data_IF_256837245542
#
_entry.id   IF_256837245542
#
_cell.length_a   1.000
_cell.length_b   1.000
_cell.length_c   1.000
_cell.angle_alpha   90.00
_cell.angle_beta   90.00
_cell.angle_gamma   90.00
#
_symmetry.space_group_name_H-M   'P 1'
#
loop_
_entity.id
_entity.type
_entity.pdbx_description
1 polymer ?
#
# COMPACT_ATOMS: atom_id res chain seq x y z
N UNK A 1 30.23 -21.66 -23.53
CA UNK A 1 29.72 -22.29 -22.07
C UNK A 1 28.24 -21.75 -22.48
N UNK A 2 27.36 -22.74 -22.14
CA UNK A 2 25.92 -22.62 -22.54
C UNK A 2 25.71 -22.49 -20.85
N UNK A 3 25.37 -21.65 -20.33
CA UNK A 3 24.63 -21.21 -19.19
C UNK A 3 23.33 -21.78 -18.82
N UNK A 4 23.09 -23.17 -18.34
CA UNK A 4 21.86 -23.79 -18.37
C UNK A 4 21.03 -23.15 -18.10
N UNK A 5 20.04 -22.89 -19.01
CA UNK A 5 18.80 -21.88 -18.29
C UNK A 5 18.33 -22.14 -17.13
N UNK A 6 18.46 -22.06 -15.75
CA UNK A 6 17.65 -22.47 -14.74
C UNK A 6 15.68 -22.63 -15.04
N UNK A 7 15.27 -23.59 -14.95
CA UNK A 7 13.97 -23.34 -15.15
C UNK A 7 13.12 -22.18 -13.57
N UNK A 8 11.99 -21.58 -14.36
CA UNK A 8 11.32 -20.86 -13.99
C UNK A 8 10.89 -21.49 -12.51
N UNK A 9 10.59 -22.52 -12.01
CA UNK A 9 9.98 -23.52 -11.56
C UNK A 9 11.53 -23.39 -10.49
N UNK A 10 12.28 -23.83 -10.51
CA UNK A 10 13.51 -24.10 -9.23
C UNK A 10 14.12 -23.03 -9.15
N UNK A 11 14.19 -21.68 -9.73
CA UNK A 11 14.14 -20.41 -9.44
C UNK A 11 13.35 -19.67 -8.42
N UNK A 12 11.84 -20.19 -8.81
CA UNK A 12 11.11 -19.94 -7.76
C UNK A 12 11.39 -20.39 -6.67
N UNK A 13 10.89 -22.18 -6.90
CA UNK A 13 11.27 -22.76 -5.44
C UNK A 13 12.72 -22.53 -4.55
N UNK A 14 13.40 -22.14 -4.97
CA UNK A 14 14.69 -21.88 -4.50
C UNK A 14 14.43 -20.17 -3.65
N UNK A 15 13.81 -19.42 -4.28
CA UNK A 15 13.09 -18.03 -3.68
C UNK A 15 12.43 -18.55 -2.19
N UNK A 16 11.53 -19.42 -2.60
CA UNK A 16 10.27 -19.74 -2.00
C UNK A 16 10.70 -20.81 -0.87
N UNK A 17 12.15 -21.22 -0.58
CA UNK A 17 12.22 -22.04 0.40
C UNK A 17 12.13 -22.56 1.51
N UNK A 18 11.85 -21.03 1.95
CA UNK A 18 11.26 -21.43 3.17
C UNK A 18 9.92 -21.34 3.46
N UNK A 19 9.03 -20.68 2.47
CA UNK A 19 7.28 -21.12 2.28
C UNK A 19 7.20 -22.45 2.04
N UNK A 20 7.81 -23.01 1.20
CA UNK A 20 7.82 -24.81 0.98
C UNK A 20 8.37 -25.57 1.97
N UNK A 21 9.19 -25.60 2.89
CA UNK A 21 9.54 -26.07 4.00
C UNK A 21 8.61 -26.06 5.04
N UNK A 22 8.36 -24.56 5.24
CA UNK A 22 7.03 -24.28 6.26
C UNK A 22 5.82 -25.63 6.18
N UNK A 23 5.40 -25.16 4.72
CA UNK A 23 4.40 -26.00 3.86
C UNK A 23 4.42 -27.86 4.30
N UNK A 24 5.64 -28.19 3.95
CA UNK A 24 6.15 -29.87 4.08
C UNK A 24 5.41 -30.05 5.55
N UNK A 25 6.29 -29.17 6.38
CA UNK A 25 6.74 -29.18 7.99
C UNK A 25 4.70 -28.81 8.70
N UNK A 26 4.45 -28.02 8.48
CA UNK A 26 3.49 -27.58 9.23
C UNK A 26 2.09 -27.98 8.68
N UNK A 27 1.30 -27.92 7.36
CA UNK A 27 0.22 -28.66 6.58
C UNK A 27 0.60 -30.12 5.74
N UNK A 28 1.75 -30.68 5.34
CA UNK A 28 2.17 -32.15 5.36
C UNK A 28 2.63 -33.02 6.39
N UNK A 29 2.86 -31.97 7.98
CA UNK A 29 3.17 -33.01 8.51
C UNK A 29 4.91 -33.61 8.75
N UNK A 30 5.71 -33.47 7.93
CA UNK A 30 6.88 -34.42 7.22
C UNK A 30 7.84 -33.85 8.46
N UNK A 31 9.18 -34.90 9.32
CA UNK A 31 10.11 -34.24 10.13
C UNK A 31 10.22 -32.75 9.46
N UNK A 32 11.18 -32.13 9.93
CA UNK A 32 12.12 -31.06 9.46
C UNK A 32 12.98 -31.80 8.70
N UNK A 33 13.72 -32.81 8.65
CA UNK A 33 15.09 -33.25 8.35
C UNK A 33 13.87 -34.40 7.21
N UNK A 34 13.26 -34.71 7.11
CA UNK A 34 12.35 -35.34 5.87
C UNK A 34 11.99 -34.17 4.86
N UNK A 35 11.74 -32.90 5.30
CA UNK A 35 10.87 -32.17 4.46
C UNK A 35 12.31 -31.68 3.57
N UNK A 36 13.75 -31.16 4.84
CA UNK A 36 14.67 -30.87 3.69
C UNK A 36 15.05 -31.77 2.73
N UNK A 37 15.15 -33.20 2.87
CA UNK A 37 15.67 -34.18 1.93
C UNK A 37 14.64 -33.91 0.51
N UNK A 38 13.57 -33.93 1.17
CA UNK A 38 12.40 -33.85 0.15
C UNK A 38 12.31 -32.28 -0.81
N UNK A 39 12.60 -31.53 0.11
CA UNK A 39 12.99 -30.05 -0.56
C UNK A 39 14.35 -30.30 -1.83
N UNK A 40 15.22 -30.27 -0.86
CA UNK A 40 16.77 -30.73 -2.15
C UNK A 40 16.63 -31.29 -2.85
N UNK A 41 15.95 -32.92 -3.01
CA UNK A 41 15.68 -33.54 -3.88
C UNK A 41 14.37 -33.24 -5.05
N UNK A 42 13.82 -32.74 -4.59
CA UNK A 42 12.46 -31.43 -5.52
C UNK A 42 13.46 -30.71 -6.04
N UNK A 43 14.65 -30.16 -5.80
CA UNK A 43 15.23 -28.59 -6.59
C UNK A 43 16.39 -28.83 -7.34
N UNK A 44 17.00 -30.40 -6.78
CA UNK A 44 17.76 -31.00 -7.73
C UNK A 44 17.31 -31.51 -9.27
N UNK A 45 15.92 -32.05 -9.05
CA UNK A 45 15.28 -33.02 -10.13
C UNK A 45 14.54 -31.58 -10.85
N UNK A 46 13.95 -30.45 -9.92
CA UNK A 46 12.97 -29.75 -10.87
C UNK A 46 13.62 -29.12 -11.73
N UNK A 47 15.09 -28.99 -11.88
CA UNK A 47 16.19 -28.53 -12.70
C UNK A 47 15.73 -29.04 -14.80
N UNK A 48 14.95 -30.47 -14.30
CA UNK A 48 14.40 -31.07 -15.62
C UNK A 48 12.78 -30.66 -16.07
N UNK A 49 12.52 -30.04 -15.09
CA UNK A 49 11.22 -29.86 -15.40
C UNK A 49 11.03 -28.54 -16.48
N UNK A 50 10.40 -28.64 -17.79
CA UNK A 50 9.84 -27.55 -18.30
C UNK A 50 8.52 -27.25 -17.91
N UNK A 51 8.60 -25.83 -17.59
CA UNK A 51 6.99 -25.36 -17.72
C UNK A 51 6.40 -25.46 -18.68
N UNK A 52 5.55 -26.25 -19.26
CA UNK A 52 4.78 -26.85 -20.84
C UNK A 52 4.11 -26.12 -20.61
N UNK A 53 4.12 -25.50 -22.41
CA UNK A 53 2.97 -24.07 -22.25
C UNK A 53 1.15 -24.11 -22.41
N UNK A 54 1.25 -25.72 -21.80
CA UNK A 54 0.06 -25.85 -21.25
C UNK A 54 -0.28 -24.96 -20.16
N UNK A 55 0.22 -24.34 -19.14
CA UNK A 55 -0.12 -23.40 -18.02
C UNK A 55 -1.02 -22.39 -17.92
N UNK A 56 -1.50 -22.59 -19.80
CA UNK A 56 -2.39 -21.13 -20.33
C UNK A 56 -3.52 -21.33 -19.55
N UNK A 57 -3.57 -19.96 -19.71
CA UNK A 57 -5.17 -18.35 -19.77
C UNK A 57 -6.48 -19.54 -19.40
N UNK A 58 -6.19 -20.29 -19.49
CA UNK A 58 -8.01 -21.05 -19.22
C UNK A 58 -7.88 -21.71 -18.07
N UNK A 59 -7.37 -21.86 -16.79
CA UNK A 59 -7.92 -22.57 -15.73
C UNK A 59 -7.40 -21.77 -14.89
N UNK A 60 -6.86 -20.87 -14.93
CA UNK A 60 -6.78 -19.58 -13.66
C UNK A 60 -6.34 -19.74 -12.53
N UNK A 61 -5.49 -20.25 -12.60
CA UNK A 61 -4.57 -21.16 -11.50
C UNK A 61 -3.06 -19.96 -11.61
N UNK A 62 -2.89 -19.92 -10.09
CA UNK A 62 -2.24 -18.93 -9.53
C UNK A 62 -0.58 -19.48 -9.95
N UNK A 63 0.55 -19.16 -9.91
CA UNK A 63 1.37 -19.68 -10.04
C UNK A 63 1.95 -20.35 -8.78
N UNK A 64 2.11 -20.02 -7.97
CA UNK A 64 1.50 -20.18 -6.23
C UNK A 64 1.17 -21.74 -6.01
N UNK A 65 0.18 -21.88 -6.75
CA UNK A 65 -1.07 -23.08 -6.51
C UNK A 65 0.04 -23.92 -7.19
N UNK A 66 0.68 -23.54 -8.48
CA UNK A 66 1.52 -24.93 -9.29
C UNK A 66 2.29 -25.36 -8.80
N UNK A 67 3.09 -24.38 -8.10
CA UNK A 67 4.07 -24.67 -7.21
C UNK A 67 3.92 -25.53 -6.60
N UNK A 68 3.14 -25.33 -5.14
CA UNK A 68 1.97 -26.31 -4.36
C UNK A 68 1.96 -27.82 -5.25
N UNK A 69 1.68 -28.23 -6.05
CA UNK A 69 0.70 -29.11 -6.76
C UNK A 69 1.60 -29.89 -7.11
N UNK A 70 3.24 -29.39 -7.89
CA UNK A 70 3.59 -29.52 -8.49
C UNK A 70 4.86 -30.33 -7.60
N UNK A 71 4.84 -29.98 -6.21
CA UNK A 71 5.56 -30.52 -5.11
C UNK A 71 4.81 -31.24 -4.53
N UNK A 72 3.53 -31.45 -4.17
CA UNK A 72 2.73 -32.23 -3.74
C UNK A 72 2.78 -33.41 -4.89
N UNK A 73 2.83 -33.50 -6.15
CA UNK A 73 3.34 -34.51 -6.75
C UNK A 73 4.58 -35.35 -6.95
N UNK A 74 5.33 -34.39 -6.71
CA UNK A 74 6.75 -34.66 -6.41
C UNK A 74 6.77 -35.75 -4.82
N UNK A 75 6.59 -35.11 -3.78
CA UNK A 75 6.24 -35.75 -2.65
C UNK A 75 5.58 -37.20 -2.61
N UNK A 76 4.33 -37.34 -3.55
CA UNK A 76 3.43 -38.59 -3.68
C UNK A 76 4.34 -39.50 -4.59
N UNK A 77 5.34 -39.04 -5.43
CA UNK A 77 5.94 -40.25 -5.87
C UNK A 77 7.04 -40.92 -5.26
N UNK A 78 7.17 -39.90 -4.71
CA UNK A 78 8.99 -40.03 -3.68
C UNK A 78 8.28 -40.91 -2.48
N UNK A 79 7.33 -41.20 -2.12
CA UNK A 79 6.75 -41.78 -1.04
C UNK A 79 6.07 -43.07 -1.31
N UNK A 80 5.63 -43.21 -2.69
CA UNK A 80 5.26 -44.08 -3.31
C UNK A 80 6.68 -45.52 -3.93
N UNK A 81 8.06 -44.44 -4.11
CA UNK A 81 9.20 -45.22 -4.51
C UNK A 81 9.62 -45.47 -3.26
N UNK A 82 9.18 -45.13 -1.86
CA UNK A 82 10.41 -44.77 -0.61
C UNK A 82 9.23 -45.38 0.53
N UNK A 83 9.23 -46.61 0.87
CA UNK A 83 8.65 -47.13 2.50
C UNK A 83 8.86 -46.48 3.25
N UNK A 84 9.98 -45.57 3.25
CA UNK A 84 10.36 -44.90 4.78
C UNK A 84 9.80 -43.42 4.85
N UNK A 85 8.49 -42.89 4.14
CA UNK A 85 7.79 -41.89 4.49
C UNK A 85 6.58 -41.97 5.38
N UNK A 86 6.32 -41.92 5.92
CA UNK A 86 5.01 -42.21 7.18
C UNK A 86 3.91 -41.64 6.36
N UNK A 87 3.06 -42.21 5.59
CA UNK A 87 1.67 -41.88 5.07
C UNK A 87 1.08 -40.43 6.01
N UNK A 88 1.11 -39.46 5.36
CA UNK A 88 0.46 -37.95 5.74
C UNK A 88 -0.93 -38.03 5.88
N UNK A 89 -1.42 -38.30 7.25
CA UNK A 89 -2.65 -38.25 7.37
C UNK A 89 -3.65 -36.86 7.04
N UNK A 90 -4.29 -36.35 6.61
CA UNK A 90 -5.17 -35.56 5.85
C UNK A 90 -6.18 -35.31 7.17
N UNK A 91 -5.54 -34.48 8.14
CA UNK A 91 -6.36 -33.50 8.71
C UNK A 91 -7.75 -32.86 8.21
N UNK A 92 -9.27 -32.57 8.21
CA UNK A 92 -9.89 -32.26 7.53
C UNK A 92 -10.09 -30.69 8.02
N UNK A 93 -9.43 -30.01 8.49
CA UNK A 93 -9.39 -28.96 9.37
C UNK A 93 -8.73 -27.50 8.95
N UNK A 94 -7.83 -27.87 8.46
CA UNK A 94 -7.04 -26.87 7.91
C UNK A 94 -6.96 -26.80 6.24
N UNK A 95 -7.55 -25.02 5.82
CA UNK A 95 -7.72 -24.81 4.52
C UNK A 95 -6.35 -24.52 4.01
N UNK A 96 -5.13 -25.79 3.39
CA UNK A 96 -4.49 -25.51 2.99
C UNK A 96 -3.68 -24.53 1.58
N UNK A 97 -4.96 -24.52 1.35
CA UNK A 97 -4.79 -23.37 0.17
C UNK A 97 -4.80 -21.90 0.64
N UNK A 98 -5.31 -22.06 1.55
CA UNK A 98 -5.33 -20.74 2.19
C UNK A 98 -4.50 -20.09 3.06
N UNK A 99 -3.56 -21.37 3.55
CA UNK A 99 -2.44 -20.97 4.60
C UNK A 99 -1.27 -21.31 4.06
N UNK A 100 -1.35 -21.70 2.63
CA UNK A 100 -0.02 -21.71 1.98
C UNK A 100 -0.03 -19.98 1.20
N UNK A 101 -1.18 -19.90 0.69
CA UNK A 101 -1.30 -18.50 0.13
C UNK A 101 -0.92 -17.29 1.28
N UNK A 102 -1.18 -17.34 2.43
CA UNK A 102 -0.49 -16.49 3.58
C UNK A 102 0.78 -16.40 3.75
N UNK A 103 1.45 -17.37 4.18
CA UNK A 103 2.88 -18.06 4.15
C UNK A 103 3.39 -17.32 3.03
N UNK A 104 2.84 -17.54 1.47
CA UNK A 104 3.18 -17.14 0.30
C UNK A 104 3.25 -15.16 0.34
N UNK A 105 2.21 -14.87 0.29
CA UNK A 105 1.90 -13.90 0.87
C UNK A 105 2.78 -12.45 1.97
N UNK A 106 2.91 -13.33 2.82
CA UNK A 106 3.99 -12.76 3.96
C UNK A 106 5.68 -13.03 3.52
N UNK A 107 5.75 -13.85 2.62
CA UNK A 107 7.23 -14.14 2.11
C UNK A 107 7.51 -13.00 1.05
N UNK A 108 6.64 -12.65 0.10
CA UNK A 108 6.61 -12.04 -0.82
C UNK A 108 6.98 -10.47 -0.35
N UNK A 109 5.91 -9.75 1.08
CA UNK A 109 6.20 -8.95 1.52
C UNK A 109 7.64 -8.43 2.33
N UNK A 110 7.93 -9.72 3.45
CA UNK A 110 8.92 -9.26 3.52
C UNK A 110 10.68 -9.37 2.87
N UNK A 111 10.29 -10.06 2.00
CA UNK A 111 11.17 -9.99 1.18
C UNK A 111 11.18 -8.78 0.04
N UNK A 112 10.31 -7.77 -0.09
CA UNK A 112 10.26 -6.66 -0.96
C UNK A 112 10.79 -5.74 0.23
N UNK A 113 10.04 -5.78 1.31
CA UNK A 113 10.96 -4.84 1.91
C UNK A 113 12.52 -5.01 2.59
N UNK A 114 12.76 -6.00 2.20
CA UNK A 114 14.15 -6.31 3.07
C UNK A 114 15.01 -5.71 1.86
N UNK A 115 14.62 -6.28 0.51
CA UNK A 115 15.26 -5.36 -0.99
C UNK A 115 15.29 -4.16 -0.66
N UNK A 116 13.93 -3.14 -0.34
CA UNK A 116 13.87 -1.87 -0.29
C UNK A 116 14.73 -1.11 0.12
N UNK A 117 14.64 -1.89 1.74
CA UNK A 117 15.69 -1.45 2.80
C UNK A 117 17.19 -1.24 2.26
N UNK A 118 17.89 -2.47 1.75
CA UNK A 118 19.18 -2.64 1.34
C UNK A 118 19.39 -1.83 -0.27
N UNK A 119 18.67 -1.57 -0.80
CA UNK A 119 18.80 -0.84 -1.75
C UNK A 119 18.72 0.91 -1.15
N UNK A 120 17.69 0.94 -0.33
CA UNK A 120 18.01 2.32 0.33
C UNK A 120 19.40 2.77 1.27
N UNK A 121 19.85 1.60 1.68
CA UNK A 121 20.91 1.49 2.12
C UNK A 121 22.70 2.01 1.32
N UNK A 122 22.06 0.92 0.17
CA UNK A 122 23.19 0.99 -1.14
C UNK A 122 23.67 2.64 -1.68
N UNK A 123 22.08 3.82 -1.73
CA UNK A 123 21.18 4.43 -2.48
C UNK A 123 22.16 5.94 -1.00
N UNK A 124 22.92 5.35 -0.13
CA UNK A 124 22.48 6.48 1.17
C UNK A 124 21.26 7.37 1.39
N UNK A 125 20.72 6.77 1.47
CA UNK A 125 19.00 6.70 1.96
C UNK A 125 18.90 6.59 3.32
N UNK A 126 19.93 6.99 4.39
CA UNK A 126 19.75 6.45 5.46
C UNK A 126 18.14 6.40 6.54
N UNK A 127 17.35 7.99 6.11
CA UNK A 127 16.00 7.95 6.52
C UNK A 127 14.99 7.79 6.15
N UNK A 128 15.14 6.94 4.27
CA UNK A 128 14.45 5.95 4.27
C UNK A 128 14.31 4.72 4.84
N UNK A 129 15.48 4.15 5.01
CA UNK A 129 15.39 2.80 5.81
C UNK A 129 15.45 3.14 7.10
N UNK A 130 14.78 4.44 8.32
CA UNK A 130 14.56 4.16 9.25
C UNK A 130 12.69 4.06 9.10
N UNK A 131 12.10 4.59 7.93
CA UNK A 131 10.90 4.22 7.48
C UNK A 131 10.50 3.17 7.49
N UNK A 132 10.93 2.37 6.84
CA UNK A 132 10.99 0.53 6.86
C UNK A 132 10.93 0.03 8.09
N UNK A 133 11.98 0.74 9.25
CA UNK A 133 12.33 -0.07 10.54
C UNK A 133 11.05 0.23 11.32
N UNK A 134 10.66 1.28 11.48
CA UNK A 134 9.36 1.95 12.43
C UNK A 134 7.81 1.09 12.06
N UNK A 135 8.00 0.79 10.43
CA UNK A 135 6.78 -0.03 10.24
C UNK A 135 7.38 -1.27 10.53
N UNK A 136 8.53 -2.36 10.71
CA UNK A 136 8.61 -3.17 11.19
C UNK A 136 8.00 -3.22 13.05
N UNK A 137 7.99 -2.51 13.41
CA UNK A 137 8.58 -2.21 15.26
C UNK A 137 6.71 -1.86 15.31
N UNK A 138 6.13 -1.32 14.45
CA UNK A 138 4.91 -1.06 14.61
C UNK A 138 4.27 0.51 15.56
N UNK A 139 5.83 0.99 15.13
CA UNK A 139 5.56 2.59 15.47
C UNK A 139 5.40 3.61 14.96
N UNK A 140 4.94 4.56 15.74
CA UNK A 140 3.97 5.54 15.17
C UNK A 140 4.97 6.69 13.94
N UNK A 141 4.69 6.42 12.63
CA UNK A 141 5.60 7.32 11.87
C UNK A 141 5.51 8.62 11.93
N UNK A 142 3.90 9.55 12.48
CA UNK A 142 3.86 10.20 12.39
C UNK A 142 3.61 11.58 13.48
N UNK A 143 4.64 10.80 14.83
CA UNK A 143 4.59 11.79 15.60
C UNK A 143 5.85 13.02 15.86
N UNK A 144 5.29 14.18 16.36
CA UNK A 144 6.51 15.02 16.79
C UNK A 144 6.16 16.29 16.28
N UNK A 145 7.41 17.31 15.98
CA UNK A 145 6.88 18.53 15.03
C UNK A 145 5.74 18.70 13.69
N UNK A 146 5.65 19.62 13.35
CA UNK A 146 5.28 19.64 12.15
C UNK A 146 6.51 19.37 11.11
N UNK A 147 7.80 20.17 10.90
CA UNK A 147 8.62 19.75 10.21
C UNK A 147 8.88 18.09 10.18
N UNK A 148 9.21 17.46 11.42
CA UNK A 148 9.03 16.02 11.67
C UNK A 148 7.93 15.58 10.74
N UNK A 149 6.77 15.81 10.66
CA UNK A 149 6.14 15.34 10.33
C UNK A 149 5.25 14.93 8.31
N UNK A 150 6.31 16.47 7.66
CA UNK A 150 6.27 16.30 6.56
C UNK A 150 7.76 15.64 6.18
N UNK A 151 8.58 15.79 7.39
CA UNK A 151 9.32 14.99 6.23
C UNK A 151 9.17 13.31 6.64
N UNK A 152 8.73 12.58 7.39
CA UNK A 152 8.40 11.71 7.80
C UNK A 152 7.35 11.15 6.56
N UNK A 153 6.62 12.22 5.87
CA UNK A 153 5.17 12.03 5.10
C UNK A 153 6.25 11.72 3.58
N UNK A 154 7.10 13.28 3.41
CA UNK A 154 7.76 12.52 2.03
C UNK A 154 8.63 11.56 1.80
N UNK A 155 9.16 11.13 3.04
CA UNK A 155 10.54 9.96 3.24
C UNK A 155 9.09 8.76 3.05
N UNK A 156 8.09 8.58 3.39
CA UNK A 156 7.23 7.38 3.49
C UNK A 156 6.75 7.31 1.54
N UNK A 157 6.75 8.71 1.30
CA UNK A 157 6.18 8.61 0.33
C UNK A 157 7.51 7.48 -1.00
N UNK A 158 8.54 7.75 -0.81
CA UNK A 158 9.65 7.91 -1.66
C UNK A 158 9.75 5.80 -1.22
N UNK A 159 10.09 5.80 0.45
CA UNK A 159 9.68 4.66 0.34
C UNK A 159 8.74 3.46 -0.08
N UNK A 160 7.48 4.12 -0.16
CA UNK A 160 6.66 3.17 -1.20
C UNK A 160 6.95 2.96 -2.46
N UNK A 161 7.59 3.73 -3.55
CA UNK A 161 7.95 4.02 -4.40
C UNK A 161 8.71 2.76 -4.64
N UNK A 162 10.06 2.62 -3.78
CA UNK A 162 11.17 1.73 -3.58
C UNK A 162 10.38 0.42 -3.28
N UNK A 163 9.69 0.28 -2.18
CA UNK A 163 9.21 -0.88 -2.04
C UNK A 163 8.29 -1.71 -3.05
N UNK A 164 6.96 -0.79 -3.78
CA UNK A 164 6.59 -1.45 -5.03
C UNK A 164 7.50 -1.59 -6.22
N UNK A 165 8.56 -0.92 -6.29
CA UNK A 165 9.48 -1.40 -7.75
C UNK A 165 10.35 -3.02 -6.76
N UNK A 166 10.38 -3.04 -5.85
CA UNK A 166 10.96 -4.16 -5.44
C UNK A 166 10.08 -5.46 -5.77
N UNK A 167 8.56 -4.95 -4.61
CA UNK A 167 7.65 -6.23 -5.13
C UNK A 167 7.53 -6.58 -6.47
N UNK A 168 7.52 -5.59 -7.58
CA UNK A 168 7.54 -5.82 -8.90
C UNK A 168 8.65 -6.59 -9.34
N UNK A 169 9.57 -5.99 -9.37
CA UNK A 169 10.84 -6.77 -9.41
C UNK A 169 10.81 -8.64 -8.66
N UNK A 170 10.80 -8.40 -7.88
CA UNK A 170 10.35 -9.66 -7.29
C UNK A 170 9.60 -10.81 -7.66
N UNK A 171 8.35 -10.29 -8.00
CA UNK A 171 7.14 -11.19 -8.75
C UNK A 171 7.81 -11.40 -10.21
N UNK A 172 8.29 -10.74 -11.03
CA UNK A 172 8.82 -10.63 -12.61
C UNK A 172 9.94 -11.63 -12.13
N UNK A 173 10.67 -11.82 -11.69
CA UNK A 173 12.37 -12.79 -11.12
C UNK A 173 11.59 -13.94 -11.04
N UNK A 174 10.03 -14.40 -10.63
CA UNK A 174 9.79 -15.73 -9.79
C UNK A 174 8.28 -15.99 -10.26
N UNK A 175 7.50 -15.30 -11.22
CA UNK A 175 6.18 -15.39 -12.39
C UNK A 175 6.82 -15.71 -13.47
N UNK A 176 6.82 -16.47 -14.32
CA UNK A 176 7.42 -16.85 -15.73
C UNK A 176 6.53 -15.82 -16.69
N UNK A 177 5.39 -15.58 -16.66
CA UNK A 177 3.97 -15.31 -17.44
C UNK A 177 3.30 -13.82 -16.64
N UNK A 178 3.24 -12.78 -17.83
CA UNK A 178 2.46 -11.70 -17.23
C UNK A 178 1.33 -11.63 -16.59
N UNK A 179 0.53 -12.63 -17.01
CA UNK A 179 -1.01 -13.08 -17.18
C UNK A 179 -0.58 -13.69 -15.66
N UNK A 180 0.33 -14.56 -14.97
CA UNK A 180 0.04 -15.23 -13.75
C UNK A 180 0.58 -13.79 -12.92
N UNK A 181 1.06 -12.95 -13.19
CA UNK A 181 1.59 -11.72 -12.29
C UNK A 181 0.71 -10.83 -11.98
N UNK A 182 -0.20 -10.60 -12.59
CA UNK A 182 -1.15 -9.94 -12.33
C UNK A 182 -2.46 -10.75 -11.26
N UNK A 183 -2.18 -12.18 -11.60
CA UNK A 183 -3.06 -12.69 -10.21
C UNK A 183 -2.27 -13.00 -9.27
N UNK A 184 -0.92 -12.97 -9.22
CA UNK A 184 -0.52 -13.00 -7.96
C UNK A 184 -0.23 -11.86 -7.40
N UNK A 185 -0.47 -10.34 -8.13
CA UNK A 185 -0.50 -9.20 -7.13
C UNK A 185 -2.24 -9.08 -6.53
N UNK A 186 -3.12 -9.68 -7.50
CA UNK A 186 -4.43 -9.55 -7.16
C UNK A 186 -4.70 -10.43 -6.04
N UNK A 187 -3.92 -11.70 -5.63
CA UNK A 187 -4.03 -12.82 -4.15
C UNK A 187 -3.25 -12.12 -3.26
N UNK A 188 -2.12 -11.23 -3.44
CA UNK A 188 -1.22 -10.70 -2.45
C UNK A 188 -2.29 -9.67 -1.44
N UNK A 189 -3.37 -8.97 -1.84
CA UNK A 189 -4.30 -8.17 -1.50
C UNK A 189 -5.90 -8.89 -0.33
N UNK A 190 -5.59 -10.66 -0.86
CA UNK A 190 -7.03 -10.93 -0.40
C UNK A 190 -6.34 -11.75 0.60
N UNK A 191 -5.27 -12.17 0.50
CA UNK A 191 -4.23 -13.10 1.53
C UNK A 191 -3.79 -12.38 2.73
N UNK A 192 -3.52 -11.12 2.76
CA UNK A 192 -2.87 -10.03 3.87
C UNK A 192 -3.43 -8.87 3.69
N UNK A 193 -4.36 -8.87 3.54
CA UNK A 193 -5.09 -7.25 3.99
C UNK A 193 -4.93 -6.38 5.16
N UNK A 194 -4.90 -6.81 6.22
CA UNK A 194 -4.46 -6.15 7.62
C UNK A 194 -2.63 -6.25 7.38
N UNK A 195 -1.52 -6.83 6.73
CA UNK A 195 -0.64 -6.73 6.35
C UNK A 195 -0.22 -5.50 5.56
N UNK A 196 -1.01 -5.55 4.38
CA UNK A 196 -1.15 -5.08 3.07
C UNK A 196 -1.78 -3.48 3.42
N UNK A 197 -2.71 -3.46 5.09
CA UNK A 197 -3.23 -2.02 5.27
C UNK A 197 -1.78 -1.77 6.53
N UNK A 198 -1.24 -2.21 6.94
CA UNK A 198 -0.18 -2.09 7.66
C UNK A 198 0.89 -1.36 7.25
N UNK A 199 1.07 -2.10 5.99
CA UNK A 199 2.06 -1.39 4.85
C UNK A 199 0.96 -0.94 3.62
N UNK A 200 -0.21 -0.48 4.41
CA UNK A 200 -1.21 0.26 3.23
C UNK A 200 -0.50 1.64 3.28
N UNK A 201 -0.09 2.40 4.41
CA UNK A 201 1.23 3.57 3.83
C UNK A 201 1.83 2.81 2.67
N UNK A 202 1.88 1.99 2.31
CA UNK A 202 2.71 1.61 0.88
C UNK A 202 1.67 1.21 -0.24
N UNK A 203 0.53 0.69 -0.24
CA UNK A 203 0.10 -0.50 -0.85
C UNK A 203 -1.35 0.41 -1.59
N UNK A 204 -2.40 0.73 -0.42
CA UNK A 204 -3.39 1.40 -0.79
C UNK A 204 -3.43 2.81 -0.59
N UNK A 205 -4.32 4.06 -0.87
CA UNK A 205 -4.26 5.25 -0.13
C UNK A 205 -3.03 6.61 -0.97
N UNK A 206 -3.87 7.02 -1.90
CA UNK A 206 -3.91 8.41 -2.02
C UNK A 206 -4.40 9.09 -0.66
N UNK A 207 -4.63 8.18 0.44
CA UNK A 207 -4.90 8.52 1.63
C UNK A 207 -4.46 8.17 3.17
N UNK A 208 -4.23 9.25 3.37
CA UNK A 208 -3.21 9.27 4.67
C UNK A 208 -4.75 9.09 5.87
N UNK A 209 -4.37 7.80 7.10
CA UNK A 209 -5.17 8.08 8.17
C UNK A 209 -5.81 9.04 8.69
N UNK A 210 -7.14 8.76 9.69
CA UNK A 210 -7.89 9.70 9.98
C UNK A 210 -6.78 10.72 10.82
N UNK A 211 -6.52 10.09 11.43
CA UNK A 211 -4.99 10.27 12.45
C UNK A 211 -4.64 10.93 11.63
N UNK A 212 -3.43 10.74 10.48
CA UNK A 212 -2.91 11.22 9.78
C UNK A 212 -3.09 12.81 9.43
N UNK A 213 -4.22 12.82 8.80
CA UNK A 213 -4.87 13.76 8.12
C UNK A 213 -5.69 14.83 9.18
N UNK A 214 -5.92 14.35 10.54
CA UNK A 214 -6.01 15.48 11.59
C UNK A 214 -4.74 15.98 11.95
N UNK A 215 -3.48 15.39 12.23
CA UNK A 215 -2.43 16.00 12.39
C UNK A 215 -2.00 17.06 11.04
N UNK A 216 -1.99 16.48 10.09
CA UNK A 216 -1.36 17.54 9.17
C UNK A 216 -2.39 18.59 8.56
N UNK A 217 -3.92 18.64 8.66
CA UNK A 217 -5.01 19.26 8.81
C UNK A 217 -4.76 20.36 10.04
N UNK A 218 -4.29 20.47 11.13
CA UNK A 218 -3.90 21.06 12.70
C UNK A 218 -2.59 22.01 11.93
N UNK A 219 -2.31 21.01 11.64
CA UNK A 219 -0.79 21.87 11.23
C UNK A 219 -1.17 22.88 9.89
N UNK A 220 -1.19 22.46 8.86
CA UNK A 220 -2.19 23.32 8.07
C UNK A 220 -3.11 24.92 8.43
N UNK A 221 -3.93 24.56 9.67
CA UNK A 221 -4.28 25.91 10.51
C UNK A 221 -3.18 26.85 10.74
N UNK A 222 -2.58 26.23 11.58
CA UNK A 222 -1.33 26.59 12.30
C UNK A 222 -0.35 27.19 11.67
N UNK A 223 0.18 26.75 10.51
CA UNK A 223 1.63 27.28 9.88
C UNK A 223 1.32 28.14 9.11
N UNK A 224 2.08 29.55 9.03
CA UNK A 224 1.65 31.03 8.46
C UNK A 224 1.64 30.58 6.84
N UNK A 225 1.30 31.28 6.11
CA UNK A 225 1.22 30.82 4.47
C UNK A 225 2.01 31.90 3.96
N UNK A 226 3.11 31.47 2.65
CA UNK A 226 3.75 32.17 2.89
C UNK A 226 3.73 33.58 2.06
N UNK A 227 3.96 34.67 2.00
CA UNK A 227 3.49 35.49 1.71
C UNK A 227 2.31 36.65 2.28
N UNK A 228 1.50 35.56 3.04
CA UNK A 228 -0.02 36.32 3.79
C UNK A 228 0.05 36.09 4.86
N UNK A 229 0.94 36.03 5.70
CA UNK A 229 1.33 36.89 7.04
C UNK A 229 0.76 35.73 8.22
N UNK A 230 -0.05 35.01 7.99
CA UNK A 230 -0.79 34.36 8.99
C UNK A 230 -1.13 33.02 8.46
N UNK A 231 -1.51 31.86 9.27
CA UNK A 231 -1.82 30.79 9.23
C UNK A 231 -3.50 30.44 8.72
N UNK A 232 -3.76 29.25 7.85
CA UNK A 232 -4.87 29.39 7.19
C UNK A 232 -5.75 29.25 8.11
N UNK A 233 -6.31 29.06 9.65
CA UNK A 233 -7.28 29.74 10.71
C UNK A 233 -7.17 31.02 11.06
N UNK A 234 -6.23 32.16 11.26
CA UNK A 234 -6.03 33.42 11.05
C UNK A 234 -6.51 34.16 9.68
N UNK A 235 -6.56 33.23 8.48
CA UNK A 235 -6.57 33.33 7.21
C UNK A 235 -8.24 33.63 6.78
N UNK A 236 -8.78 32.28 8.13
CA UNK A 236 -9.88 32.21 7.72
C UNK A 236 -10.81 32.89 8.80
N UNK A 237 -10.51 33.48 10.11
CA UNK A 237 -11.15 34.83 10.60
C UNK A 237 -11.06 35.72 9.97
N UNK A 238 -9.98 36.57 9.69
CA UNK A 238 -9.49 37.83 9.98
C UNK A 238 -10.11 38.46 8.62
N UNK A 239 -9.55 37.80 7.22
CA UNK A 239 -10.00 38.34 6.39
C UNK A 239 -11.14 38.86 5.79
N UNK A 240 -12.07 39.35 5.84
CA UNK A 240 -13.09 40.44 4.79
C UNK A 240 -12.24 40.46 3.55
N UNK A 241 -12.87 40.13 2.99
CA UNK A 241 -12.43 40.13 1.18
C UNK A 241 -11.21 40.25 0.92
N UNK A 242 -10.44 38.92 -0.16
CA UNK A 242 -10.64 39.28 -1.53
C UNK A 242 -10.40 37.67 -2.17
N UNK A 243 -10.97 37.64 -3.35
CA UNK A 243 -10.80 36.19 -4.15
C UNK A 243 -9.27 35.85 -4.72
N UNK A 244 -8.65 37.11 -4.63
CA UNK A 244 -7.39 37.23 -4.69
C UNK A 244 -6.36 36.64 -3.25
N UNK A 245 -7.13 36.64 -2.39
CA UNK A 245 -6.12 35.82 -1.11
C UNK A 245 -6.77 34.66 -1.21
N UNK A 246 -7.77 34.00 -1.44
CA UNK A 246 -8.34 32.79 -1.89
C UNK A 246 -6.93 32.12 -2.84
N UNK A 247 -7.35 32.80 -3.70
CA UNK A 247 -6.51 32.53 -4.81
C UNK A 247 -4.90 32.40 -4.82
N UNK A 248 -4.49 33.30 -3.78
CA UNK A 248 -3.02 33.41 -3.18
C UNK A 248 -2.55 32.12 -2.34
N UNK A 249 -3.78 31.73 -1.68
CA UNK A 249 -3.79 30.57 -0.40
C UNK A 249 -3.40 29.16 -1.09
N UNK A 250 -4.32 28.99 -2.80
CA UNK A 250 -4.21 27.89 -3.45
C UNK A 250 -3.08 27.55 -4.04
N UNK A 251 -2.66 28.55 -4.42
CA UNK A 251 -1.07 28.72 -5.15
C UNK A 251 0.41 28.26 -4.01
N UNK A 252 -0.03 28.94 -2.89
CA UNK A 252 0.94 28.60 -1.99
C UNK A 252 1.00 27.05 -1.61
N UNK A 253 -0.76 26.45 -1.20
CA UNK A 253 -0.47 24.97 -0.88
C UNK A 253 -0.56 23.89 -2.18
N UNK A 254 -0.65 24.44 -3.21
CA UNK A 254 -0.31 23.51 -4.29
C UNK A 254 1.03 23.47 -4.28
N UNK A 255 1.88 24.32 -4.23
CA UNK A 255 3.01 24.76 -4.40
C UNK A 255 3.70 23.81 -3.40
N UNK A 256 3.11 23.73 -2.36
CA UNK A 256 3.44 22.86 -1.03
C UNK A 256 3.39 21.14 -1.44
N UNK A 257 2.26 21.39 -1.70
CA UNK A 257 1.81 19.78 -2.48
C UNK A 257 2.49 19.08 -3.48
N UNK A 258 2.67 20.01 -4.43
CA UNK A 258 3.37 19.49 -5.66
C UNK A 258 4.88 19.19 -4.97
N UNK A 259 5.95 20.04 -4.35
CA UNK A 259 7.11 19.44 -3.51
C UNK A 259 6.76 18.00 -2.45
N UNK A 260 5.24 17.79 -2.37
CA UNK A 260 5.00 16.44 -2.05
C UNK A 260 5.10 16.55 -0.14
N UNK A 261 4.93 17.91 -0.05
CA UNK A 261 4.59 18.33 2.09
C UNK A 261 3.60 17.78 2.30
N UNK A 262 2.59 18.06 1.50
CA UNK A 262 0.90 17.53 2.11
C UNK A 262 0.09 16.92 1.07
N UNK A 263 -0.54 15.75 1.73
CA UNK A 263 -1.61 15.03 1.17
C UNK A 263 -2.31 15.87 0.37
N UNK A 264 -2.78 15.58 -1.13
CA UNK A 264 -3.83 16.10 -2.28
C UNK A 264 -5.02 16.34 -1.66
N UNK A 265 -5.23 15.78 -0.94
CA UNK A 265 -6.99 15.69 -0.09
C UNK A 265 -6.75 17.34 1.13
N UNK A 266 -5.63 17.38 1.22
CA UNK A 266 -5.61 18.43 2.38
C UNK A 266 -5.87 19.79 1.30
N UNK A 267 -5.00 19.90 0.32
CA UNK A 267 -5.31 21.09 -0.65
C UNK A 267 -6.68 20.81 -1.13
N UNK A 268 -7.73 20.16 -1.74
CA UNK A 268 -9.16 20.19 -1.85
C UNK A 268 -10.03 20.54 -0.60
N UNK A 269 -9.73 20.51 0.39
CA UNK A 269 -9.99 20.57 1.97
C UNK A 269 -10.15 21.71 2.09
N UNK A 270 -8.34 22.78 1.95
CA UNK A 270 -8.45 24.13 2.19
C UNK A 270 -9.35 24.89 1.32
N UNK A 271 -9.54 24.49 -0.06
CA UNK A 271 -9.75 25.44 -0.89
C UNK A 271 -11.11 25.38 -0.68
N UNK A 272 -12.20 24.05 -0.86
CA UNK A 272 -13.55 23.88 -0.29
C UNK A 272 -13.80 24.69 1.17
N UNK A 273 -13.14 24.66 1.95
CA UNK A 273 -13.13 25.27 3.32
C UNK A 273 -12.95 26.91 3.28
N UNK A 274 -12.27 27.46 2.12
CA UNK A 274 -12.50 29.04 1.61
C UNK A 274 -13.08 29.26 1.11
N UNK A 275 -13.74 28.72 0.24
CA UNK A 275 -15.08 28.62 -0.46
C UNK A 275 -15.91 28.67 0.70
N UNK A 276 -16.14 28.28 1.29
CA UNK A 276 -17.95 27.97 2.59
C UNK A 276 -17.53 29.01 3.27
N UNK A 277 -16.39 29.66 4.12
CA UNK A 277 -16.30 30.79 4.60
C UNK A 277 -16.37 32.02 3.70
N UNK A 278 -15.73 32.01 2.34
CA UNK A 278 -16.75 32.90 1.58
C UNK A 278 -18.33 33.30 1.02
N UNK A 279 -18.73 32.27 1.13
CA UNK A 279 -20.57 31.62 1.10
C UNK A 279 -20.84 32.18 1.90
N UNK A 280 -20.47 31.79 3.09
CA UNK A 280 -21.09 31.74 4.78
C UNK A 280 -21.22 33.69 5.12
N UNK A 281 -19.79 34.56 4.75
CA UNK A 281 -19.71 36.08 4.79
C UNK A 281 -20.80 36.66 3.92
N UNK A 282 -20.48 36.34 2.35
CA UNK A 282 -20.54 37.39 1.18
C UNK A 282 -22.22 37.40 0.61
N UNK A 283 -22.60 36.01 0.63
CA UNK A 283 -23.70 35.20 -0.21
C UNK A 283 -23.48 35.11 -1.49
N UNK A 284 -22.27 35.43 -2.03
CA UNK A 284 -21.93 35.52 -3.43
C UNK A 284 -20.96 34.56 -3.70
N UNK A 285 -21.29 33.89 -4.78
CA UNK A 285 -20.19 32.48 -5.52
C UNK A 285 -19.17 33.59 -6.34
N UNK A 286 -18.15 33.62 -5.83
CA UNK A 286 -17.43 34.58 -6.63
C UNK A 286 -16.27 33.55 -7.79
N UNK A 287 -16.62 32.32 -7.94
CA UNK A 287 -15.78 31.51 -8.94
C UNK A 287 -16.97 30.64 -9.97
N UNK A 288 -16.60 30.25 -10.74
CA UNK A 288 -17.06 29.75 -12.44
C UNK A 288 -17.32 28.12 -12.07
N UNK A 289 -17.79 27.97 -10.68
CA UNK A 289 -18.31 26.99 -10.57
C UNK A 289 -19.65 26.58 -10.52
N UNK A 290 -20.26 25.22 -11.24
CA UNK A 290 -21.41 24.93 -10.53
C UNK A 290 -22.11 24.79 -9.72
N UNK A 291 -23.22 25.27 -9.45
CA UNK A 291 -23.49 25.24 -7.90
C UNK A 291 -23.48 24.02 -7.48
N UNK A 292 -23.87 22.32 -8.36
CA UNK A 292 -24.14 21.54 -8.12
C UNK A 292 -22.47 20.84 -7.58
N UNK A 293 -21.73 21.23 -8.23
CA UNK A 293 -20.47 20.57 -7.86
C UNK A 293 -19.89 21.16 -6.49
N UNK A 294 -19.89 22.24 -6.38
CA UNK A 294 -19.85 23.25 -5.21
C UNK A 294 -20.92 22.13 -4.34
N UNK A 295 -21.85 22.24 -4.24
CA UNK A 295 -22.78 21.49 -3.10
C UNK A 295 -22.63 19.75 -2.88
N UNK A 296 -21.89 19.11 -3.60
CA UNK A 296 -21.23 18.09 -3.89
C UNK A 296 -19.72 18.21 -2.87
N UNK A 297 -18.93 19.63 -3.12
CA UNK A 297 -17.68 19.70 -2.86
C UNK A 297 -18.27 19.62 -1.23
N UNK A 298 -18.77 20.82 -0.82
CA UNK A 298 -19.32 20.96 0.79
C UNK A 298 -19.91 19.95 1.49
N UNK A 299 -20.31 19.55 0.91
CA UNK A 299 -21.57 17.80 1.25
C UNK A 299 -20.10 17.00 1.60
N UNK A 300 -19.18 16.74 0.83
CA UNK A 300 -18.33 16.25 0.72
C UNK A 300 -16.97 16.43 1.97
N UNK A 301 -16.86 18.00 2.37
CA UNK A 301 -16.23 18.28 3.66
C UNK A 301 -16.99 18.18 5.01
N UNK A 302 -18.65 17.92 4.96
CA UNK A 302 -19.28 17.64 5.91
C UNK A 302 -19.11 15.80 6.42
N UNK A 303 -18.40 15.38 5.40
CA UNK A 303 -18.06 13.91 5.77
C UNK A 303 -16.79 13.53 6.05
N UNK A 304 -15.86 14.36 6.16
CA UNK A 304 -14.23 14.33 6.52
C UNK A 304 -14.72 13.99 8.01
N UNK A 305 -14.00 12.63 8.73
CA UNK A 305 -13.77 12.66 10.09
C UNK A 305 -12.56 13.29 10.69
N UNK A 306 -11.78 13.99 9.94
CA UNK A 306 -10.34 14.49 10.05
C UNK A 306 -10.62 15.88 10.61
N UNK A 307 -11.21 16.56 9.67
CA UNK A 307 -11.78 18.25 9.80
C UNK A 307 -12.57 18.28 11.56
N UNK A 308 -11.64 19.77 11.60
CA UNK A 308 -12.22 20.17 12.95
C UNK A 308 -13.99 20.79 12.65
N UNK A 309 -14.40 21.01 13.92
CA UNK A 309 -15.75 21.48 13.73
C UNK A 309 -15.93 22.72 13.17
N UNK A 310 -14.98 23.20 13.40
CA UNK A 310 -15.52 24.84 12.77
C UNK A 310 -15.29 24.80 10.98
N UNK A 311 -14.70 24.10 11.17
CA UNK A 311 -14.91 23.93 9.25
C UNK A 311 -16.26 23.30 8.62
N UNK A 312 -16.78 21.88 9.49
CA UNK A 312 -17.91 21.25 9.20
C UNK A 312 -18.81 22.30 9.56
N UNK A 313 -18.49 23.24 10.33
CA UNK A 313 -19.88 24.27 10.41
C UNK A 313 -20.07 25.46 9.46
N UNK A 314 -18.82 25.49 9.05
CA UNK A 314 -18.77 26.15 7.32
C UNK A 314 -19.03 25.82 6.37
N UNK A 315 -18.90 24.21 6.54
CA UNK A 315 -18.98 23.94 4.82
C UNK A 315 -21.03 23.64 5.09
N UNK A 316 -21.50 23.61 6.58
CA UNK A 316 -22.86 23.34 6.79
C UNK A 316 -24.06 24.30 6.16
N UNK A 317 -23.60 26.02 6.64
CA UNK A 317 -24.13 27.02 6.58
C UNK A 317 -23.91 27.20 5.20
N UNK A 318 -22.64 26.79 4.44
CA UNK A 318 -22.53 27.02 3.03
C UNK A 318 -23.66 26.21 1.94
N UNK A 319 -23.76 25.22 2.50
CA UNK A 319 -24.64 24.36 1.71
C UNK A 319 -25.88 24.66 2.22
N UNK A 320 -26.42 24.96 2.82
CA UNK A 320 -28.13 26.22 3.62
C UNK A 320 -27.99 27.14 2.52
N UNK A 321 -27.06 28.07 2.24
CA UNK A 321 -27.42 29.05 1.83
C UNK A 321 -27.29 28.79 0.39
N UNK A 322 -26.24 27.91 -0.27
CA UNK A 322 -26.52 27.65 -1.91
C UNK A 322 -28.34 26.93 -2.50
N UNK A 323 -28.59 26.01 -1.03
CA UNK A 323 -29.83 25.78 -1.03
C UNK A 323 -30.88 26.49 -1.55
N UNK A 324 -31.21 27.25 -0.37
CA UNK A 324 -32.02 28.80 -0.70
C UNK A 324 -31.91 29.74 -1.49
N UNK A 325 -30.67 29.84 -2.50
CA UNK A 325 -30.12 30.34 -3.50
C UNK A 325 -30.64 30.27 -5.10
N UNK A 326 -31.19 28.43 -4.83
CA UNK A 326 -31.72 27.79 -6.15
C UNK A 326 -33.45 27.77 -6.39
N UNK A 327 -33.98 28.42 -5.21
CA UNK A 327 -35.50 28.35 -5.61
C UNK A 327 -35.91 29.65 -6.22
#
# INVERSE_FOLDING_TARGET
MNEAQTSPIRKCAETFHSVLMSYLVCERHFSPDDSRMLLKGYLEESSQMQVNGSWNAETKTSFRQLLREDLDKYVQEQVLRSVCFPLVQKHDNVDMERAFGVRWAHFVLKEATRRARARCLEAGLQELFSVFNYDEEGLPLFTGSSALLRENYRNAIKAKRIFRQQLEILLLETVPDWHLLEQEKASLNNFCPQELERRASLESMHNCSVEELTLFWKELLEIPVPGLGGGLEELLEDFGHDVECLARLHEALEHETSMGYYPKVLLKAADLTGLAVSICRTGTIYLDYSIHDLQKGLFWLTKQPWLDEKTHLYASEALDKLSLAGE
#
